data_IF_292375139209
#
_entry.id   IF_292375139209
#
_cell.length_a   1.000
_cell.length_b   1.000
_cell.length_c   1.000
_cell.angle_alpha   90.00
_cell.angle_beta   90.00
_cell.angle_gamma   90.00
#
_symmetry.space_group_name_H-M   'P 1'
#
loop_
_entity.id
_entity.type
_entity.pdbx_description
1 polymer ?
#
# COMPACT_ATOMS: atom_id res chain seq x y z
N UNK A 1 16.39 -64.76 -59.64
CA UNK A 1 15.29 -64.36 -58.41
C UNK A 1 16.22 -63.13 -57.71
N UNK A 2 15.78 -62.09 -57.59
CA UNK A 2 16.33 -61.01 -56.86
C UNK A 2 15.28 -60.71 -55.92
N UNK A 3 15.83 -60.66 -54.28
CA UNK A 3 14.94 -60.51 -53.41
C UNK A 3 15.22 -59.25 -52.97
N UNK A 4 13.88 -58.09 -52.27
CA UNK A 4 13.96 -56.83 -52.39
C UNK A 4 13.45 -56.70 -51.01
N UNK A 5 14.61 -56.15 -50.16
CA UNK A 5 13.74 -55.95 -48.81
C UNK A 5 13.70 -54.90 -48.59
N UNK A 6 12.28 -54.31 -48.39
CA UNK A 6 11.40 -53.37 -48.11
C UNK A 6 12.32 -52.51 -46.70
N UNK A 7 12.92 -51.51 -46.72
CA UNK A 7 13.45 -51.12 -44.88
C UNK A 7 11.60 -49.93 -44.52
N UNK A 8 11.50 -50.54 -43.94
CA UNK A 8 10.66 -49.26 -43.23
C UNK A 8 11.34 -48.34 -42.09
N UNK A 9 11.38 -47.03 -42.55
CA UNK A 9 11.11 -46.05 -41.63
C UNK A 9 10.21 -45.75 -41.11
N UNK A 10 10.15 -45.71 -39.19
CA UNK A 10 9.41 -45.24 -38.36
C UNK A 10 9.47 -43.98 -37.93
N UNK A 11 9.16 -42.91 -38.40
CA UNK A 11 9.43 -41.70 -38.41
C UNK A 11 8.76 -41.15 -37.26
N UNK A 12 9.16 -41.58 -35.68
CA UNK A 12 8.58 -41.06 -34.41
C UNK A 12 8.25 -39.41 -34.39
N UNK A 13 7.10 -39.05 -34.16
CA UNK A 13 6.76 -37.32 -33.96
C UNK A 13 7.37 -37.33 -32.79
N UNK A 14 7.88 -36.63 -32.27
CA UNK A 14 8.04 -35.81 -30.85
C UNK A 14 7.09 -34.54 -30.62
N UNK A 15 5.57 -34.95 -30.36
CA UNK A 15 4.79 -33.43 -30.15
C UNK A 15 5.43 -33.13 -28.94
N UNK A 16 6.51 -31.72 -29.02
CA UNK A 16 6.77 -31.02 -27.88
C UNK A 16 5.37 -30.73 -27.32
N UNK A 17 4.73 -30.80 -26.32
CA UNK A 17 3.77 -30.24 -25.87
C UNK A 17 4.08 -28.92 -24.94
N UNK A 18 4.31 -27.38 -25.88
CA UNK A 18 4.48 -26.39 -25.07
C UNK A 18 3.51 -26.16 -23.88
N UNK A 19 3.66 -26.05 -22.64
CA UNK A 19 3.19 -25.25 -21.72
C UNK A 19 2.91 -23.92 -21.40
N UNK A 20 1.92 -23.41 -22.12
CA UNK A 20 1.49 -21.98 -22.03
C UNK A 20 1.49 -21.77 -20.72
N UNK A 21 2.40 -21.34 -19.57
CA UNK A 21 2.45 -21.09 -18.69
C UNK A 21 1.79 -19.39 -18.48
N UNK A 22 0.35 -19.46 -18.73
CA UNK A 22 -0.16 -17.73 -18.46
C UNK A 22 0.22 -17.20 -17.20
N UNK A 23 1.47 -16.21 -17.47
CA UNK A 23 1.22 -15.48 -16.33
C UNK A 23 0.24 -14.57 -15.89
N UNK A 24 -0.05 -15.02 -14.68
CA UNK A 24 -1.39 -14.28 -13.87
C UNK A 24 -0.77 -12.59 -13.95
N UNK A 25 -2.14 -12.05 -14.15
CA UNK A 25 -1.62 -10.48 -13.73
C UNK A 25 -2.07 -10.09 -12.57
N UNK A 26 -1.15 -9.42 -12.04
CA UNK A 26 -1.57 -9.71 -10.17
C UNK A 26 -2.87 -8.18 -10.52
N UNK A 27 -3.65 -8.46 -9.21
CA UNK A 27 -4.69 -7.15 -9.33
C UNK A 27 -4.10 -6.15 -8.30
N UNK A 28 -4.32 -5.12 -8.95
CA UNK A 28 -4.30 -4.00 -7.38
C UNK A 28 -4.05 -3.72 -5.65
N UNK A 29 -4.89 -4.64 -5.41
CA UNK A 29 -4.64 -4.85 -4.45
C UNK A 29 -3.31 -6.12 -3.91
N UNK A 30 -3.04 -7.43 -4.60
CA UNK A 30 -2.10 -7.87 -4.75
C UNK A 30 -0.69 -7.22 -4.93
N UNK A 31 -0.86 -6.54 -5.67
CA UNK A 31 0.48 -5.26 -5.65
C UNK A 31 1.15 -4.47 -4.71
N UNK A 32 -0.47 -4.13 -3.91
CA UNK A 32 -0.27 -3.25 -2.19
C UNK A 32 0.44 -3.72 -2.01
N UNK A 33 -0.27 -5.46 -1.15
CA UNK A 33 0.06 -6.28 -0.88
C UNK A 33 1.67 -6.97 -0.88
N UNK A 34 2.17 -7.55 -1.75
CA UNK A 34 3.33 -7.87 -2.06
C UNK A 34 4.50 -6.81 -1.66
N UNK A 35 3.91 -5.55 -1.91
CA UNK A 35 5.15 -4.50 -1.36
C UNK A 35 5.16 -4.20 -0.42
N UNK A 36 3.55 -4.19 0.28
CA UNK A 36 3.79 -3.62 1.92
C UNK A 36 4.83 -5.33 2.34
N UNK A 37 4.73 -6.30 2.49
CA UNK A 37 5.42 -7.81 2.82
C UNK A 37 7.38 -7.39 2.17
N UNK A 38 7.15 -6.82 0.99
CA UNK A 38 8.69 -6.69 0.75
C UNK A 38 9.21 -5.71 1.29
N UNK A 39 8.65 -4.75 1.87
CA UNK A 39 9.10 -3.50 2.39
C UNK A 39 9.71 -4.17 4.21
N UNK A 40 9.17 -4.93 4.44
CA UNK A 40 9.66 -5.90 5.21
C UNK A 40 11.34 -6.35 5.36
N UNK A 41 11.59 -6.53 4.06
CA UNK A 41 12.67 -7.04 4.12
C UNK A 41 13.94 -5.88 3.59
N UNK A 42 13.34 -4.58 3.47
CA UNK A 42 14.56 -3.45 3.51
C UNK A 42 15.07 -2.69 4.83
N UNK A 43 16.07 -2.46 4.79
CA UNK A 43 16.49 -2.19 5.78
C UNK A 43 16.35 -0.35 5.97
N UNK A 44 15.49 0.10 6.63
CA UNK A 44 14.92 1.47 6.16
C UNK A 44 14.92 1.67 7.93
N UNK A 45 15.72 3.17 8.07
CA UNK A 45 15.76 4.03 9.19
C UNK A 45 14.62 4.86 9.21
N UNK A 46 14.34 5.00 10.60
CA UNK A 46 12.59 6.01 10.59
C UNK A 46 13.63 6.98 11.05
N UNK A 47 12.98 7.82 10.12
CA UNK A 47 13.10 9.47 9.95
C UNK A 47 12.19 10.40 9.35
N UNK A 48 11.59 11.11 10.17
CA UNK A 48 10.44 12.34 10.16
C UNK A 48 10.63 13.45 9.71
N UNK A 49 12.02 13.85 9.37
CA UNK A 49 13.03 14.73 9.21
C UNK A 49 11.81 15.57 7.55
N UNK A 50 11.88 16.67 7.52
CA UNK A 50 11.55 17.77 6.12
C UNK A 50 12.53 17.22 5.24
N UNK A 51 12.03 17.01 3.87
CA UNK A 51 12.93 16.93 2.75
C UNK A 51 12.14 17.42 1.46
N UNK A 52 12.66 18.14 0.61
CA UNK A 52 12.20 18.64 -0.53
C UNK A 52 12.28 16.91 -1.80
N UNK A 53 11.29 16.65 -2.11
CA UNK A 53 11.19 16.04 -3.13
C UNK A 53 10.70 16.04 -4.40
N UNK A 54 10.52 15.03 -4.93
CA UNK A 54 9.82 15.63 -6.76
C UNK A 54 8.35 15.53 -6.00
N UNK A 55 7.83 16.02 -7.52
CA UNK A 55 6.17 16.40 -7.79
C UNK A 55 6.04 16.33 -9.20
N UNK A 56 5.27 15.23 -9.86
CA UNK A 56 4.19 14.20 -9.13
C UNK A 56 5.36 12.76 -8.41
N UNK A 57 5.12 11.80 -8.01
CA UNK A 57 5.59 10.80 -7.45
C UNK A 57 7.01 10.77 -6.74
N UNK A 58 7.05 12.40 -6.19
CA UNK A 58 8.52 12.31 -5.30
C UNK A 58 8.18 11.16 -3.43
N UNK A 59 9.52 10.78 -3.38
CA UNK A 59 9.90 9.95 -2.49
C UNK A 59 10.96 10.57 -1.47
N UNK A 60 10.87 10.09 -0.57
CA UNK A 60 12.18 10.42 0.39
C UNK A 60 13.36 9.15 0.14
N UNK A 61 14.36 9.40 -0.06
CA UNK A 61 15.65 8.12 -0.18
C UNK A 61 15.07 6.96 0.39
N UNK A 62 15.06 5.64 -0.41
CA UNK A 62 14.78 4.34 -0.17
C UNK A 62 15.16 3.71 1.12
N UNK A 63 16.27 4.33 1.86
CA UNK A 63 16.84 3.79 3.28
C UNK A 63 16.36 4.61 4.54
N UNK A 64 15.18 5.53 4.20
CA UNK A 64 14.57 6.15 5.28
C UNK A 64 13.21 6.37 4.79
N UNK A 65 12.37 6.43 6.13
CA UNK A 65 10.60 6.47 6.06
C UNK A 65 10.45 6.43 6.95
N UNK A 66 8.80 6.64 7.58
CA UNK A 66 7.85 6.69 8.34
C UNK A 66 6.54 6.06 7.81
N UNK A 67 5.93 5.67 9.15
CA UNK A 67 4.52 5.03 9.00
C UNK A 67 3.67 5.18 8.13
N UNK A 68 3.57 6.28 7.48
CA UNK A 68 2.72 6.96 6.49
C UNK A 68 3.37 6.43 4.72
N UNK A 69 5.09 6.30 4.85
CA UNK A 69 5.61 6.19 3.48
C UNK A 69 5.30 4.67 3.38
N UNK A 70 5.07 4.00 4.63
CA UNK A 70 4.81 2.38 4.31
C UNK A 70 3.74 2.17 3.36
N UNK A 71 2.06 3.34 3.65
CA UNK A 71 1.33 2.75 3.00
C UNK A 71 1.25 3.76 1.60
N UNK A 72 2.28 4.85 1.60
CA UNK A 72 2.38 5.64 0.19
C UNK A 72 3.38 4.52 -0.72
N UNK A 73 4.40 3.87 -0.54
CA UNK A 73 4.72 3.16 -1.23
C UNK A 73 3.77 2.19 -2.20
N UNK A 74 3.17 1.55 -0.65
CA UNK A 74 2.88 0.40 -1.12
C UNK A 74 1.54 0.50 -2.49
N UNK A 75 0.57 1.40 -1.78
CA UNK A 75 -0.54 1.93 -3.18
C UNK A 75 0.44 1.88 -4.25
N UNK A 76 1.35 3.24 -4.33
CA UNK A 76 2.33 3.62 -5.66
C UNK A 76 2.49 2.47 -6.02
N UNK A 77 2.55 0.85 -5.78
CA UNK A 77 3.37 -0.22 -6.37
C UNK A 77 1.82 -0.16 -7.22
N UNK A 78 0.65 0.07 -6.97
CA UNK A 78 -0.78 -0.46 -7.65
C UNK A 78 -1.00 0.97 -8.71
N UNK A 79 -0.01 1.57 -8.96
CA UNK A 79 -0.28 3.23 -9.76
C UNK A 79 -1.29 4.06 -9.41
N UNK A 80 -1.25 3.86 -7.65
CA UNK A 80 -1.96 4.95 -6.79
C UNK A 80 -0.44 5.85 -6.36
N UNK A 81 -1.03 7.37 -6.70
CA UNK A 81 -0.39 8.49 -6.18
C UNK A 81 -0.81 9.29 -5.11
N UNK A 82 -0.50 8.93 -3.86
CA UNK A 82 -1.32 9.80 -2.91
C UNK A 82 -0.81 10.96 -2.71
N UNK A 83 0.67 11.23 -3.28
CA UNK A 83 1.17 12.62 -2.99
C UNK A 83 0.14 13.68 -3.72
N UNK A 84 -0.13 13.70 -4.88
CA UNK A 84 -0.78 14.00 -6.04
C UNK A 84 -2.40 14.00 -5.88
N UNK A 85 -3.00 12.99 -5.26
CA UNK A 85 -4.25 13.03 -4.87
C UNK A 85 -4.44 13.45 -3.32
N UNK A 86 -3.46 14.01 -2.65
CA UNK A 86 -3.66 14.79 -1.49
C UNK A 86 -3.06 16.13 -1.57
N UNK A 87 -2.48 16.06 -2.27
CA UNK A 87 -2.09 17.51 -2.60
C UNK A 87 -2.80 18.58 -2.96
N UNK A 88 -3.77 17.96 -4.40
CA UNK A 88 -4.63 18.72 -4.85
C UNK A 88 -5.99 18.88 -4.17
N UNK A 89 -6.22 17.55 -3.40
CA UNK A 89 -7.22 18.03 -2.15
C UNK A 89 -6.98 18.94 -1.34
N UNK A 90 -5.86 19.25 -0.73
CA UNK A 90 -5.45 20.24 0.09
C UNK A 90 -5.62 21.43 -0.34
N UNK A 91 -4.93 21.39 -1.59
CA UNK A 91 -4.59 23.06 -1.98
C UNK A 91 -6.29 23.17 -2.67
N UNK A 92 -7.42 23.04 -2.91
CA UNK A 92 -8.93 23.01 -2.74
C UNK A 92 -9.32 23.11 -1.74
N UNK A 93 -8.94 23.06 -0.97
CA UNK A 93 -9.63 23.26 0.63
C UNK A 93 -8.86 23.12 2.12
N UNK A 94 -7.88 24.14 2.45
CA UNK A 94 -7.03 24.31 2.85
C UNK A 94 -7.89 24.83 4.21
N UNK A 95 -8.81 24.93 4.47
CA UNK A 95 -9.67 25.52 5.68
C UNK A 95 -10.12 24.04 6.36
N UNK A 96 -10.44 23.36 5.68
CA UNK A 96 -10.64 21.73 6.14
C UNK A 96 -9.70 20.86 6.70
N UNK A 97 -8.53 21.41 6.06
CA UNK A 97 -7.19 20.41 6.55
C UNK A 97 -6.36 21.33 7.54
N UNK A 98 -6.54 22.22 7.41
CA UNK A 98 -5.39 23.08 7.92
C UNK A 98 -6.41 24.70 9.05
N UNK A 99 -7.65 24.45 9.80
CA UNK A 99 -8.20 25.37 9.97
C UNK A 99 -8.05 26.56 10.74
N UNK A 100 -7.16 26.07 11.90
CA UNK A 100 -6.27 26.70 12.73
C UNK A 100 -5.14 28.10 11.96
N UNK A 101 -4.31 27.37 11.31
CA UNK A 101 -3.56 28.23 9.99
C UNK A 101 -4.54 28.90 9.13
N UNK A 102 -5.59 28.32 8.40
CA UNK A 102 -6.51 29.32 7.86
C UNK A 102 -6.88 30.18 8.09
N UNK A 103 -7.30 29.97 9.70
CA UNK A 103 -8.14 31.24 9.77
C UNK A 103 -6.87 32.35 10.79
N UNK A 104 -5.46 31.79 10.60
CA UNK A 104 -4.45 32.72 10.96
C UNK A 104 -3.26 33.40 10.26
N UNK A 105 -4.36 32.61 8.39
CA UNK A 105 -3.79 33.34 7.21
C UNK A 105 -2.57 32.67 7.28
N UNK A 106 -2.32 31.60 8.00
CA UNK A 106 -0.86 30.66 7.57
C UNK A 106 -0.59 29.37 7.02
N UNK A 107 -1.74 29.33 6.29
CA UNK A 107 -1.96 27.85 5.79
C UNK A 107 -1.52 27.63 4.32
N UNK A 108 -0.92 27.12 4.16
CA UNK A 108 -0.38 25.96 2.89
C UNK A 108 -0.04 24.85 2.73
N UNK A 109 -0.49 24.79 1.32
CA UNK A 109 -0.27 23.37 1.21
C UNK A 109 1.19 22.90 0.43
N UNK A 110 1.72 21.68 0.89
CA UNK A 110 3.10 21.39 1.07
C UNK A 110 2.93 20.00 -0.02
N UNK A 111 3.60 20.10 -0.90
CA UNK A 111 3.38 18.18 -1.73
C UNK A 111 4.89 17.94 -1.17
N UNK A 112 5.61 18.21 -0.30
CA UNK A 112 6.43 17.49 0.43
C UNK A 112 6.11 16.55 1.51
N UNK A 113 5.56 16.74 1.99
CA UNK A 113 5.24 16.92 3.77
C UNK A 113 3.45 16.31 3.78
N UNK A 114 2.59 17.29 3.31
CA UNK A 114 1.37 16.86 3.33
C UNK A 114 0.60 15.55 3.12
N UNK A 115 1.15 14.79 2.31
CA UNK A 115 0.85 13.31 2.22
C UNK A 115 1.58 12.41 3.10
N UNK A 116 2.47 12.85 3.78
CA UNK A 116 3.04 12.04 4.74
C UNK A 116 2.62 11.99 5.86
N UNK A 117 1.69 13.39 6.51
CA UNK A 117 1.06 13.62 7.65
C UNK A 117 -0.11 12.54 7.81
N UNK A 118 -0.28 11.91 8.76
CA UNK A 118 -1.47 10.48 9.36
C UNK A 118 -2.73 11.39 9.38
N UNK A 119 -2.93 12.45 10.10
CA UNK A 119 -4.18 12.83 10.24
C UNK A 119 -5.28 13.77 9.12
N UNK A 120 -3.78 14.14 7.91
CA UNK A 120 -4.05 14.46 6.32
C UNK A 120 -4.53 13.52 6.11
N UNK A 121 -4.27 12.08 5.94
CA UNK A 121 -4.25 10.94 5.04
C UNK A 121 -5.67 10.59 5.51
N UNK A 122 -6.06 11.00 6.71
CA UNK A 122 -7.19 10.54 7.45
C UNK A 122 -8.23 11.32 6.74
N UNK A 123 -8.10 12.51 7.22
CA UNK A 123 -9.33 13.75 6.86
C UNK A 123 -9.55 13.59 4.84
N UNK A 124 -8.24 13.32 4.68
CA UNK A 124 -8.58 12.77 3.09
C UNK A 124 -9.64 11.61 2.90
N UNK A 125 -9.27 10.79 3.78
CA UNK A 125 -10.58 9.28 3.66
C UNK A 125 -11.55 9.92 3.85
N UNK A 126 -11.17 10.41 5.08
CA UNK A 126 -13.18 10.78 5.49
C UNK A 126 -14.04 11.74 5.04
N UNK A 127 -13.35 12.67 3.91
CA UNK A 127 -13.33 13.85 2.63
C UNK A 127 -13.97 13.10 1.62
N UNK A 128 -13.09 12.72 0.83
CA UNK A 128 -13.65 12.05 -0.16
C UNK A 128 -13.74 10.74 -0.31
N UNK A 129 -13.77 9.52 0.31
CA UNK A 129 -14.15 8.25 0.38
C UNK A 129 -14.57 7.63 1.73
N UNK A 130 -15.83 8.89 2.42
CA UNK A 130 -16.73 8.43 3.60
C UNK A 130 -17.26 6.87 3.53
N UNK A 131 -17.56 6.29 2.68
CA UNK A 131 -18.15 4.94 2.27
C UNK A 131 -17.14 3.77 2.75
N UNK A 132 -16.12 4.08 2.67
CA UNK A 132 -14.55 3.43 2.63
C UNK A 132 -14.37 3.07 4.26
N UNK A 133 -15.16 4.13 5.16
CA UNK A 133 -14.72 3.82 6.19
C UNK A 133 -15.44 2.57 7.12
N UNK A 134 -15.18 1.67 7.54
CA UNK A 134 -15.47 0.84 8.41
C UNK A 134 -15.84 0.88 9.64
N UNK A 135 -17.28 -0.21 10.33
CA UNK A 135 -17.21 0.20 11.80
C UNK A 135 -16.28 -0.92 12.69
N UNK A 136 -16.04 -1.06 13.63
CA UNK A 136 -15.29 -1.87 14.34
C UNK A 136 -16.09 -3.44 14.77
N UNK A 137 -17.18 -3.72 14.09
CA UNK A 137 -18.15 -4.61 14.28
C UNK A 137 -17.46 -5.24 12.52
N UNK A 138 -16.95 -4.80 11.69
CA UNK A 138 -17.11 -5.22 10.50
C UNK A 138 -15.58 -5.85 10.36
N UNK A 139 -15.68 -7.08 9.55
CA UNK A 139 -14.60 -7.90 9.20
C UNK A 139 -13.53 -7.08 8.84
N UNK A 140 -11.97 -7.09 9.11
CA UNK A 140 -11.04 -7.05 8.75
C UNK A 140 -10.22 -7.53 7.62
N UNK A 141 -9.75 -6.78 6.63
CA UNK A 141 -9.49 -8.05 5.51
C UNK A 141 -8.11 -7.36 5.00
N UNK A 142 -7.47 -8.51 4.81
CA UNK A 142 -6.11 -7.39 3.80
C UNK A 142 -6.04 -6.99 3.02
N UNK A 143 -5.26 -5.62 2.35
CA UNK A 143 -5.20 -4.32 2.32
C UNK A 143 -5.78 -3.24 2.93
N UNK A 144 -6.70 -3.86 4.02
CA UNK A 144 -7.68 -2.72 4.99
C UNK A 144 -6.60 -1.97 5.73
N UNK A 145 -6.24 -0.05 5.49
CA UNK A 145 -5.92 0.63 6.01
C UNK A 145 -6.60 0.67 7.87
N UNK A 146 -5.31 0.79 9.05
CA UNK A 146 -5.43 1.22 10.07
C UNK A 146 -4.98 2.52 10.67
N UNK A 147 -5.64 3.03 10.99
CA UNK A 147 -5.27 4.60 11.79
C UNK A 147 -5.37 4.69 13.11
N UNK A 148 -4.41 5.27 13.94
CA UNK A 148 -4.94 5.17 15.35
C UNK A 148 -4.76 6.53 15.40
N UNK A 149 -5.50 7.32 15.81
CA UNK A 149 -5.61 8.99 16.41
C UNK A 149 -5.33 9.54 14.71
N UNK A 150 -4.28 10.48 15.07
CA UNK A 150 -3.75 11.18 14.30
C UNK A 150 -2.13 11.11 14.33
N UNK A 151 -1.37 10.19 14.64
CA UNK A 151 -0.41 9.14 14.98
C UNK A 151 0.52 8.63 13.94
N UNK A 152 0.11 7.46 13.84
CA UNK A 152 0.30 6.51 13.16
C UNK A 152 -0.83 5.33 12.16
N UNK A 153 -0.34 4.54 11.59
CA UNK A 153 -0.82 4.66 10.25
C UNK A 153 -0.45 3.12 9.83
N UNK A 154 -1.23 1.94 9.64
CA UNK A 154 -0.64 0.72 8.84
C UNK A 154 -1.47 0.02 8.01
N UNK A 155 -0.73 -0.93 7.23
CA UNK A 155 -2.27 -1.59 6.17
C UNK A 155 -1.70 -3.18 6.57
N UNK A 156 -3.08 -4.24 6.75
CA UNK A 156 -3.24 -4.92 6.96
C UNK A 156 -2.79 -6.01 5.56
N UNK A 157 -2.34 -7.27 5.95
CA UNK A 157 -1.39 -8.37 5.14
C UNK A 157 -2.12 -9.65 5.01
N UNK A 158 -1.92 -10.48 3.85
CA UNK A 158 -2.58 -11.74 4.24
C UNK A 158 -2.41 -13.08 4.73
N UNK A 159 -1.65 -12.27 6.14
CA UNK A 159 -0.84 -13.65 6.87
C UNK A 159 -1.70 -12.82 8.10
N UNK A 160 -2.36 -14.25 8.73
CA UNK A 160 -3.38 -14.61 9.73
C UNK A 160 -2.10 -14.33 11.16
N UNK A 161 -2.37 -13.69 12.44
CA UNK A 161 -2.11 -14.19 13.85
C UNK A 161 -2.40 -15.65 14.22
N UNK A 162 -1.33 -16.30 14.50
CA UNK A 162 -1.95 -17.43 15.18
C UNK A 162 -2.12 -17.72 15.82
N UNK A 163 -3.54 -18.61 15.95
CA UNK A 163 -4.68 -18.87 16.88
C UNK A 163 -5.80 -17.68 17.18
N UNK A 164 -5.64 -16.75 16.05
CA UNK A 164 -6.49 -16.21 16.06
C UNK A 164 -7.09 -15.61 14.57
N UNK A 165 -8.43 -14.65 14.36
CA UNK A 165 -8.64 -14.52 12.87
C UNK A 165 -8.03 -13.10 12.50
N UNK A 166 -7.35 -12.33 13.33
CA UNK A 166 -6.93 -11.28 12.97
C UNK A 166 -5.70 -11.66 11.36
N UNK A 167 -5.29 -9.95 11.51
CA UNK A 167 -4.28 -10.16 10.30
C UNK A 167 -3.04 -9.83 10.53
N UNK A 168 -1.69 -9.80 10.41
CA UNK A 168 -0.93 -9.27 11.23
C UNK A 168 -1.14 -7.27 10.18
N UNK A 169 -0.68 -6.63 10.34
CA UNK A 169 -0.32 -5.59 9.99
C UNK A 169 0.76 -5.01 9.46
N UNK A 170 1.76 -4.58 8.76
CA UNK A 170 3.10 -3.54 8.19
C UNK A 170 3.02 -2.18 8.30
N UNK A 171 3.78 -1.85 9.58
CA UNK A 171 3.49 -0.59 9.70
C UNK A 171 5.07 -0.24 9.88
N UNK A 172 5.70 1.41 10.69
CA UNK A 172 6.79 1.72 10.73
C UNK A 172 6.93 2.77 12.12
N UNK A 173 7.08 2.10 13.25
CA UNK A 173 6.94 2.92 14.42
C UNK A 173 8.17 3.26 15.08
N UNK A 174 9.52 3.26 14.51
CA UNK A 174 10.47 3.60 14.98
C UNK A 174 11.95 2.48 14.54
N UNK A 175 11.72 1.31 14.31
CA UNK A 175 12.59 0.64 14.15
C UNK A 175 12.62 -0.01 12.62
N UNK A 176 12.05 0.42 11.50
CA UNK A 176 12.08 0.18 10.01
C UNK A 176 10.41 -0.18 10.13
N UNK A 177 10.04 -0.81 8.82
CA UNK A 177 8.74 -1.59 8.26
C UNK A 177 8.89 -2.61 9.57
N UNK A 178 7.67 -3.11 10.29
CA UNK A 178 7.83 -4.51 10.82
C UNK A 178 6.49 -5.03 10.76
N UNK A 179 6.21 -5.96 11.12
CA UNK A 179 5.27 -7.12 10.73
C UNK A 179 4.61 -7.55 12.25
N UNK A 180 3.23 -6.63 12.83
CA UNK A 180 2.92 -6.86 13.90
C UNK A 180 1.57 -7.05 13.78
N UNK A 181 0.85 -7.55 15.40
CA UNK A 181 -0.52 -7.82 15.34
C UNK A 181 -0.72 -6.35 16.29
N UNK A 182 -1.34 -5.71 15.93
CA UNK A 182 -1.58 -3.93 16.23
C UNK A 182 -2.87 -3.97 16.60
N UNK A 183 -3.73 -4.56 17.23
CA UNK A 183 -5.11 -4.41 17.46
C UNK A 183 -5.48 -3.92 18.80
N UNK A 184 -4.52 -2.68 18.99
CA UNK A 184 -4.31 -2.57 20.27
C UNK A 184 -5.11 -1.93 21.38
N UNK A 185 -6.01 -1.13 20.80
CA UNK A 185 -7.32 0.10 21.55
C UNK A 185 -8.64 -0.11 20.08
N UNK A 186 -9.57 -0.26 20.65
CA UNK A 186 -10.73 -0.33 19.81
C UNK A 186 -11.04 1.23 19.51
N UNK A 187 -11.01 1.73 20.40
CA UNK A 187 -11.52 3.19 20.90
C UNK A 187 -10.79 4.41 19.97
N UNK A 188 -9.78 4.05 19.74
CA UNK A 188 -8.75 4.93 19.21
C UNK A 188 -8.60 4.53 17.50
N UNK A 189 -9.80 3.50 16.70
CA UNK A 189 -8.71 3.18 15.57
C UNK A 189 -9.84 3.39 14.79
N UNK A 190 -9.41 4.17 13.52
CA UNK A 190 -9.88 3.99 11.87
C UNK A 190 -9.75 2.91 11.51
N UNK A 191 -10.42 2.71 10.56
CA UNK A 191 -10.71 1.58 9.60
C UNK A 191 -10.99 1.37 8.23
N UNK A 192 -10.00 1.19 7.41
CA UNK A 192 -10.52 1.90 5.98
C UNK A 192 -10.33 0.87 4.85
N UNK A 193 -10.74 0.48 4.16
CA UNK A 193 -11.20 -0.54 3.11
C UNK A 193 -10.95 0.54 1.78
N UNK A 194 -9.93 1.24 1.59
CA UNK A 194 -9.93 2.07 0.11
C UNK A 194 -9.40 1.78 -1.07
N UNK A 195 -10.10 1.49 -2.01
CA UNK A 195 -9.92 0.63 -3.38
C UNK A 195 -9.89 1.63 -4.62
N UNK A 196 -8.90 2.90 -4.61
CA UNK A 196 -9.11 3.60 -5.57
C UNK A 196 -8.40 3.33 -7.33
N UNK A 197 -8.99 1.88 -7.75
CA UNK A 197 -8.87 2.00 -8.81
C UNK A 197 -10.03 0.61 -9.41
#
# INVERSE_FOLDING_TARGET
MKLLTLLLISISFYACTQTSTTLKVKTPTELILDHAKWQLTQDVNYDGSYRKIDYPNGDVPANIGVCTDVIIRSYRSAGVDMQVLIYEDVKNDLSYYYPIHYKRGTAKVDPNIDHRRVHIIRKFLDKNYPDTKLKSTDEYKPGDIIIWGNWHVGILIDEKVPGTDRYYGVHNIGAGPEKSDFYYDEEELDHYRWKPF
#
